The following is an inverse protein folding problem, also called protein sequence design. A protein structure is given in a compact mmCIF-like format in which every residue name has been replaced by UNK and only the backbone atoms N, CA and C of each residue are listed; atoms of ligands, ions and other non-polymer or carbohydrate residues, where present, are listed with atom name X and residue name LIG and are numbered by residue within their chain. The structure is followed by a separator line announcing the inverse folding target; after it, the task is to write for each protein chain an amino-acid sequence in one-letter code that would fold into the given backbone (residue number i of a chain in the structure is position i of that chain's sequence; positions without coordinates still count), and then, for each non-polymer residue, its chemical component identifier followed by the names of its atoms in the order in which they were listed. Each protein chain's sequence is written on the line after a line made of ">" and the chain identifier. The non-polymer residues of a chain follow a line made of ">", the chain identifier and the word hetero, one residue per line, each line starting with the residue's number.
data_IF_209471491642
#
_entry.id   IF_209471491642
#
_cell.length_a   1.000
_cell.length_b   1.000
_cell.length_c   1.000
_cell.angle_alpha   90.00
_cell.angle_beta   90.00
_cell.angle_gamma   90.00
#
_symmetry.space_group_name_H-M   'P 1'
#
loop_
_entity.id
_entity.type
_entity.pdbx_description
1 polymer ?
#
# COMPACT_ATOMS: atom_id res chain seq x y z
N UNK A 1 1.02 4.59 -15.51
CA UNK A 1 2.44 4.10 -15.44
C UNK A 1 2.50 3.43 -16.87
N UNK A 2 2.39 4.15 -18.28
CA UNK A 2 2.34 2.93 -19.20
C UNK A 2 4.01 2.87 -19.55
N UNK A 3 5.08 2.89 -18.84
CA UNK A 3 6.69 2.42 -19.10
C UNK A 3 6.77 0.99 -19.71
N UNK A 4 7.07 0.42 -20.60
CA UNK A 4 7.10 -0.89 -20.95
C UNK A 4 8.58 -1.24 -19.65
N UNK A 5 8.85 -0.86 -19.00
CA UNK A 5 9.78 -1.14 -18.03
C UNK A 5 9.33 -1.68 -16.98
N UNK A 6 7.60 -1.16 -16.80
CA UNK A 6 7.33 -0.76 -15.42
C UNK A 6 6.51 -2.29 -15.18
N UNK A 7 6.32 -3.02 -16.31
CA UNK A 7 5.77 -4.68 -15.63
C UNK A 7 7.21 -5.22 -15.62
N UNK A 8 8.41 -4.82 -16.25
CA UNK A 8 9.34 -5.73 -15.93
C UNK A 8 9.99 -5.40 -14.23
N UNK A 9 9.80 -3.84 -13.83
CA UNK A 9 10.49 -4.15 -12.59
C UNK A 9 9.37 -4.51 -11.65
N UNK A 10 7.88 -4.19 -11.79
CA UNK A 10 7.41 -4.91 -10.83
C UNK A 10 7.05 -6.94 -11.03
N UNK A 11 7.47 -7.07 -12.05
CA UNK A 11 7.68 -8.65 -11.52
C UNK A 11 9.09 -9.03 -11.59
N UNK A 12 10.15 -7.76 -11.05
CA UNK A 12 11.50 -7.95 -10.41
C UNK A 12 10.94 -8.00 -8.84
N UNK A 13 9.93 -7.22 -8.72
CA UNK A 13 9.69 -6.80 -6.96
C UNK A 13 9.33 -7.86 -6.63
N UNK A 14 8.17 -8.59 -7.48
CA UNK A 14 7.36 -9.54 -6.63
C UNK A 14 8.72 -10.56 -6.14
N UNK A 15 8.91 -11.01 -7.34
CA UNK A 15 10.49 -12.17 -7.10
C UNK A 15 11.07 -11.88 -5.84
N UNK A 16 11.61 -10.64 -5.30
CA UNK A 16 12.39 -10.11 -4.03
C UNK A 16 11.17 -10.53 -3.01
N UNK A 17 9.82 -10.25 -3.44
CA UNK A 17 9.07 -10.20 -2.13
C UNK A 17 8.83 -11.95 -2.03
N UNK A 18 8.51 -12.82 -2.61
CA UNK A 18 8.15 -14.27 -2.48
C UNK A 18 8.68 -14.57 -1.13
N UNK A 19 10.65 -14.58 -0.83
CA UNK A 19 10.73 -15.67 0.15
C UNK A 19 10.01 -15.03 1.46
N UNK A 20 9.83 -13.81 1.99
CA UNK A 20 9.33 -13.37 3.03
C UNK A 20 7.10 -13.84 3.36
N UNK A 21 7.01 -14.00 2.27
CA UNK A 21 5.51 -14.04 2.26
C UNK A 21 4.57 -15.15 3.25
N UNK A 22 3.76 -14.46 3.95
CA UNK A 22 3.56 -15.42 4.43
C UNK A 22 1.77 -15.86 3.92
N UNK A 23 0.78 -16.69 4.03
CA UNK A 23 -0.17 -17.52 3.86
C UNK A 23 -1.43 -16.20 3.43
N UNK A 24 -1.11 -15.34 4.91
CA UNK A 24 -1.95 -14.19 5.48
C UNK A 24 -1.37 -12.90 5.16
N UNK A 25 -0.42 -12.45 4.27
CA UNK A 25 -0.27 -11.67 3.67
C UNK A 25 -0.71 -11.10 2.65
N UNK A 26 -1.00 -9.38 3.53
CA UNK A 26 -2.06 -8.35 2.97
C UNK A 26 -1.14 -7.34 1.84
N UNK A 27 -1.08 -6.99 0.75
CA UNK A 27 -0.88 -5.47 0.12
C UNK A 27 -1.94 -4.19 0.11
N UNK A 28 -1.52 -3.20 0.69
CA UNK A 28 -2.22 -2.01 0.36
C UNK A 28 -1.27 -0.95 -0.10
N UNK A 29 -1.96 -0.94 -1.40
CA UNK A 29 -1.31 0.27 -1.96
C UNK A 29 -2.07 1.41 -2.09
N UNK A 30 -1.04 2.46 -2.11
CA UNK A 30 -0.86 3.82 -2.11
C UNK A 30 -1.60 4.43 -3.29
N UNK A 31 -2.45 5.46 -3.19
CA UNK A 31 -3.09 6.17 -4.25
C UNK A 31 -2.11 7.00 -4.76
N UNK A 32 -2.19 7.24 -6.36
CA UNK A 32 -2.78 6.50 -7.34
C UNK A 32 -1.58 5.24 -7.94
N UNK A 33 -0.59 5.62 -8.03
CA UNK A 33 0.30 4.69 -8.84
C UNK A 33 0.75 3.52 -8.01
N UNK A 34 0.57 3.41 -6.34
CA UNK A 34 0.88 2.38 -5.58
C UNK A 34 -0.50 1.40 -5.98
N UNK A 35 -1.07 1.82 -6.01
CA UNK A 35 -2.47 0.82 -6.37
C UNK A 35 -2.42 0.02 -7.80
N UNK A 36 -1.97 0.97 -8.28
CA UNK A 36 -1.42 0.15 -9.78
C UNK A 36 -0.66 -1.18 -9.95
N UNK A 37 0.63 -0.62 -9.13
CA UNK A 37 1.75 -1.40 -9.04
C UNK A 37 1.44 -2.24 -7.79
N UNK A 38 0.17 -2.33 -6.85
CA UNK A 38 0.00 -3.44 -6.24
C UNK A 38 -0.94 -4.45 -6.53
N UNK A 39 -1.98 -3.87 -7.66
CA UNK A 39 -2.41 -4.77 -8.12
C UNK A 39 -1.64 -5.75 -9.10
N UNK A 40 -0.76 -5.14 -9.38
CA UNK A 40 0.52 -6.52 -10.32
C UNK A 40 0.89 -7.09 -9.38
N UNK A 41 1.75 -7.32 -8.45
CA UNK A 41 2.20 -7.64 -7.71
C UNK A 41 1.13 -8.61 -6.86
N UNK A 42 0.02 -8.31 -6.52
CA UNK A 42 -1.20 -9.01 -6.09
C UNK A 42 -1.29 -10.10 -7.02
N UNK A 43 -1.62 -9.87 -8.41
CA UNK A 43 -1.70 -11.34 -9.24
C UNK A 43 -0.63 -12.17 -9.26
N UNK A 44 0.69 -11.44 -9.39
CA UNK A 44 1.95 -12.47 -9.64
C UNK A 44 1.83 -12.83 -8.11
N UNK A 45 1.82 -12.56 -7.22
CA UNK A 45 2.15 -13.04 -5.57
C UNK A 45 1.06 -14.33 -5.77
N UNK A 46 0.35 -13.91 -6.51
CA UNK A 46 -1.73 -15.47 -6.14
C UNK A 46 -1.62 -14.75 -4.48
N UNK A 47 -2.00 -14.08 -4.01
CA UNK A 47 -2.12 -13.82 -2.30
C UNK A 47 -3.80 -14.00 -2.70
N UNK A 48 -4.26 -14.69 -1.34
CA UNK A 48 -5.53 -15.00 -1.07
C UNK A 48 -6.25 -13.84 -0.38
N UNK A 49 -5.65 -12.79 0.68
CA UNK A 49 -6.07 -11.72 1.11
C UNK A 49 -6.23 -10.87 0.14
N UNK A 50 -7.10 -9.96 0.15
CA UNK A 50 -8.10 -8.75 -0.65
C UNK A 50 -7.12 -7.75 -0.88
N UNK A 51 -7.21 -7.54 -2.28
CA UNK A 51 -6.34 -6.02 -2.52
C UNK A 51 -6.75 -4.71 -1.18
N UNK A 52 -5.55 -4.29 -0.22
CA UNK A 52 -6.13 -2.65 -0.21
C UNK A 52 -5.76 -1.43 -0.73
N UNK A 53 -6.22 -0.76 0.09
CA UNK A 53 -5.80 0.43 -0.95
C UNK A 53 -6.03 1.81 0.36
N UNK A 54 -5.05 2.71 0.22
CA UNK A 54 -5.26 4.10 0.93
C UNK A 54 -5.21 5.12 0.04
N UNK A 55 -6.02 6.41 0.91
CA UNK A 55 -5.46 7.44 -0.01
C UNK A 55 -4.91 8.35 1.09
N UNK A 56 -3.78 8.90 1.04
CA UNK A 56 -2.92 9.55 2.20
C UNK A 56 -2.69 10.93 1.26
N UNK A 57 -3.26 11.32 0.45
CA UNK A 57 -2.46 12.76 -0.43
C UNK A 57 -3.30 13.92 0.87
N UNK A 58 -4.28 13.64 1.15
CA UNK A 58 -4.93 14.78 2.25
C UNK A 58 -3.68 15.24 3.25
N UNK A 59 -3.17 14.18 3.69
CA UNK A 59 -1.92 14.41 4.61
C UNK A 59 -0.75 15.48 3.80
N UNK A 60 -0.76 15.37 2.59
CA UNK A 60 0.49 16.69 2.29
C UNK A 60 -0.27 18.07 2.01
N UNK A 61 -1.22 18.25 1.89
CA UNK A 61 -1.62 19.47 1.57
C UNK A 61 -2.11 19.76 2.97
N UNK A 62 -2.12 21.13 3.23
CA UNK A 62 -3.00 21.82 4.34
C UNK A 62 -4.71 21.68 4.52
N UNK A 63 -4.82 20.25 4.97
CA UNK A 63 -5.89 20.07 5.10
C UNK A 63 -6.76 20.54 6.72
N UNK A 64 -6.03 21.34 7.13
CA UNK A 64 -6.32 22.11 8.05
C UNK A 64 -7.52 23.00 8.25
N UNK A 65 -8.00 23.23 6.79
CA UNK A 65 -9.19 24.26 6.90
C UNK A 65 -9.93 23.50 6.46
N UNK A 66 -10.16 22.15 6.38
CA UNK A 66 -11.63 21.65 6.05
C UNK A 66 -11.19 19.77 6.93
N UNK A 67 -12.15 19.73 7.60
CA UNK A 67 -12.93 18.93 7.85
C UNK A 67 -13.84 18.04 7.34
N UNK A 68 -14.01 18.85 6.02
CA UNK A 68 -14.65 17.69 4.99
C UNK A 68 -14.02 16.89 4.56
N UNK A 69 -12.71 16.98 3.94
CA UNK A 69 -11.57 15.98 3.96
C UNK A 69 -11.03 14.74 4.50
N UNK A 70 -11.58 15.13 6.12
CA UNK A 70 -11.29 13.82 6.49
C UNK A 70 -12.58 12.74 6.32
N UNK A 71 -13.62 12.95 5.49
CA UNK A 71 -14.92 12.27 5.59
C UNK A 71 -14.79 11.42 3.76
N UNK A 72 -13.47 12.15 2.98
CA UNK A 72 -13.57 11.52 2.02
C UNK A 72 -12.26 10.42 1.67
N UNK A 73 -11.94 10.18 2.95
CA UNK A 73 -10.81 8.72 2.84
C UNK A 73 -11.07 8.01 1.97
N UNK A 74 -10.22 7.80 1.00
CA UNK A 74 -10.67 6.51 -0.10
C UNK A 74 -9.84 5.46 0.57
N UNK A 75 -9.63 5.22 1.85
CA UNK A 75 -8.83 3.63 2.27
C UNK A 75 -9.82 2.96 1.99
N UNK A 76 -9.56 1.55 1.82
CA UNK A 76 -10.17 0.67 1.37
C UNK A 76 -9.30 -0.87 2.21
N UNK A 77 -9.89 -0.95 3.36
CA UNK A 77 -8.68 -2.00 3.68
C UNK A 77 -10.17 -3.45 3.96
N UNK A 78 -10.56 -4.12 3.03
CA UNK A 78 -11.67 -5.36 3.31
C UNK A 78 -11.00 -7.10 3.89
N UNK A 79 -9.64 -6.42 4.67
CA UNK A 79 -9.13 -7.50 5.37
C UNK A 79 -9.14 -7.41 6.72
N UNK A 80 -8.81 -8.00 8.07
CA UNK A 80 -8.60 -7.67 9.33
C UNK A 80 -7.19 -7.49 9.27
N UNK A 81 -5.98 -6.16 9.56
CA UNK A 81 -5.50 -6.08 10.10
C UNK A 81 -4.59 -6.36 11.29
N UNK A 82 -5.77 -7.08 12.67
CA UNK A 82 -4.89 -7.62 13.64
C UNK A 82 -4.07 -8.43 12.99
N UNK A 83 -2.13 -7.96 13.47
CA UNK A 83 -1.33 -9.68 13.74
C UNK A 83 -1.65 -10.16 12.29
N UNK A 84 -1.65 -9.23 11.32
CA UNK A 84 -1.59 -9.77 9.58
C UNK A 84 -0.16 -8.78 9.40
N UNK A 85 0.58 -10.09 8.48
CA UNK A 85 1.79 -8.90 7.86
C UNK A 85 0.89 -8.00 6.71
N UNK A 86 1.74 -6.74 6.94
CA UNK A 86 0.89 -6.12 5.80
C UNK A 86 2.50 -5.47 4.56
N UNK A 87 2.39 -5.41 3.82
CA UNK A 87 3.57 -4.72 2.56
C UNK A 87 2.44 -3.12 2.00
N UNK A 88 3.07 -2.54 2.10
CA UNK A 88 2.49 -1.38 1.71
C UNK A 88 3.41 -0.74 0.39
N UNK A 89 2.66 -0.51 -0.65
CA UNK A 89 3.43 -0.44 -1.92
C UNK A 89 2.70 0.64 -2.41
N UNK A 90 4.45 1.30 -3.00
CA UNK A 90 4.29 2.74 -3.81
C UNK A 90 5.17 2.75 -4.72
N UNK A 91 4.52 3.62 -5.88
CA UNK A 91 5.44 3.13 -6.89
C UNK A 91 6.74 4.21 -7.14
N UNK A 92 6.80 5.12 -6.09
CA UNK A 92 8.25 6.10 -5.83
C UNK A 92 7.98 6.39 -4.63
N UNK A 93 9.72 6.33 -4.21
CA UNK A 93 9.56 6.95 -2.62
C UNK A 93 10.12 8.14 -2.75
N UNK A 94 8.82 8.71 -2.18
CA UNK A 94 8.91 10.51 -2.28
C UNK A 94 9.80 10.71 -0.66
N UNK A 95 8.61 10.70 -0.08
CA UNK A 95 8.98 11.10 1.71
C UNK A 95 8.29 10.11 2.35
N UNK A 96 9.06 10.16 3.99
CA UNK A 96 8.85 9.23 4.78
C UNK A 96 7.80 9.92 5.43
N UNK A 97 6.85 11.37 4.90
CA UNK A 97 5.72 11.65 5.67
C UNK A 97 4.59 11.00 5.23
N UNK A 98 4.52 10.25 3.78
CA UNK A 98 3.69 9.75 3.17
C UNK A 98 3.71 8.60 3.50
N UNK A 99 4.87 7.78 4.01
CA UNK A 99 5.17 6.45 4.64
C UNK A 99 4.14 6.33 5.86
N UNK A 100 4.57 7.50 7.11
CA UNK A 100 4.11 7.23 8.48
C UNK A 100 2.66 7.92 8.30
N UNK A 101 2.15 8.83 7.10
CA UNK A 101 0.85 8.39 7.17
C UNK A 101 0.00 7.45 6.88
N UNK A 102 0.32 6.72 5.84
CA UNK A 102 -0.28 5.33 5.72
C UNK A 102 -0.14 4.56 7.10
N UNK A 103 1.02 4.49 7.55
CA UNK A 103 1.21 3.72 8.92
C UNK A 103 0.17 4.03 9.81
N UNK A 104 -0.20 5.45 10.23
CA UNK A 104 -1.11 5.73 11.26
C UNK A 104 -2.40 5.57 10.84
N UNK A 105 -2.82 5.51 9.58
CA UNK A 105 -4.24 5.24 8.79
C UNK A 105 -4.38 3.55 9.29
N UNK A 106 -3.45 2.72 8.43
CA UNK A 106 -3.78 1.30 8.87
C UNK A 106 -3.54 0.94 10.62
N UNK A 107 -2.72 2.07 11.38
CA UNK A 107 -3.31 1.52 12.58
C UNK A 107 -4.53 1.57 13.38
N UNK A 108 -5.23 2.51 12.27
CA UNK A 108 -6.79 2.66 13.24
C UNK A 108 -7.14 1.55 12.92
N UNK A 109 -7.07 0.64 12.27
CA UNK A 109 -8.02 -0.67 11.80
C UNK A 109 -6.86 -1.67 12.17
N UNK A 110 -6.42 -1.51 13.32
CA UNK A 110 -5.79 -2.63 14.06
C UNK A 110 -4.24 -2.56 13.89
N UNK A 111 -3.35 -3.34 14.80
CA UNK A 111 -2.12 -3.51 15.25
C UNK A 111 -1.69 -4.78 13.66
N UNK A 112 -0.97 -4.35 13.00
CA UNK A 112 -0.57 -5.32 12.28
C UNK A 112 1.16 -6.47 12.72
N UNK A 113 0.81 -7.55 12.23
CA UNK A 113 2.18 -8.36 13.04
C UNK A 113 3.39 -7.46 12.74
N UNK A 114 3.27 -6.79 11.04
CA UNK A 114 4.83 -6.31 10.60
C UNK A 114 4.01 -5.58 9.58
N UNK A 115 5.17 -4.47 8.98
CA UNK A 115 5.01 -3.72 7.93
C UNK A 115 6.20 -3.38 7.20
N UNK A 116 6.23 -3.65 5.92
CA UNK A 116 7.34 -3.50 5.11
C UNK A 116 6.97 -2.56 3.92
N UNK A 117 7.53 -1.88 3.78
CA UNK A 117 7.51 -0.98 2.00
C UNK A 117 8.01 -1.90 1.48
N UNK A 118 7.33 -1.74 -0.12
CA UNK A 118 7.68 -2.04 -1.22
C UNK A 118 7.51 -0.93 -1.98
N UNK A 119 8.41 -0.37 -3.28
CA UNK A 119 8.84 0.64 -3.61
C UNK A 119 9.24 0.43 -4.95
N UNK A 120 8.82 0.42 -6.23
CA UNK A 120 9.27 0.29 -7.37
C UNK A 120 10.33 1.11 -7.98
N UNK A 121 10.48 2.23 -7.75
CA UNK A 121 11.62 3.12 -7.83
C UNK A 121 12.32 3.81 -6.81
#
# INVERSE_FOLDING_TARGET
>A
MPLPDAERLCAALADSLRPGLHSDTALIGIHTGGVWVAERLHAALGLKTSLGSLDVSFYRDDFSRSGLHSQIKSSDIPFEVKDRPIIIVDDVLFTGRTIRAAMNEIFDYGRPARIDLAVLV
#
